data_IF_077179447466
#
_entry.id   IF_077179447466
#
_cell.length_a   1.000
_cell.length_b   1.000
_cell.length_c   1.000
_cell.angle_alpha   90.00
_cell.angle_beta   90.00
_cell.angle_gamma   90.00
#
_symmetry.space_group_name_H-M   'P 1'
#
loop_
_entity.id
_entity.type
_entity.pdbx_description
1 polymer ?
#
# COMPACT_ATOMS: atom_id res chain seq x y z
N UNK A 1 4.41 -1.19 -22.87
CA UNK A 1 2.86 -1.44 -21.37
C UNK A 1 3.37 -0.63 -20.71
N UNK A 2 4.46 -1.04 -19.64
CA UNK A 2 4.52 -0.38 -18.50
C UNK A 2 4.82 1.28 -18.38
N UNK A 3 3.76 1.94 -17.38
CA UNK A 3 3.29 3.13 -17.75
C UNK A 3 2.25 3.71 -18.36
N UNK A 4 1.93 2.85 -19.29
CA UNK A 4 0.57 3.18 -19.68
C UNK A 4 -0.81 2.68 -19.73
N UNK A 5 -0.47 1.22 -19.56
CA UNK A 5 -1.58 0.55 -18.90
C UNK A 5 -1.39 0.09 -17.52
N UNK A 6 0.25 -0.47 -17.18
CA UNK A 6 0.16 -1.13 -16.08
C UNK A 6 1.63 -0.31 -15.41
N UNK A 7 1.16 0.00 -13.93
CA UNK A 7 2.00 0.37 -13.14
C UNK A 7 3.27 -0.74 -13.11
N UNK A 8 4.71 -0.23 -12.33
CA UNK A 8 5.07 -0.70 -12.42
C UNK A 8 5.15 -2.32 -11.44
N UNK A 9 5.03 -2.48 -10.04
CA UNK A 9 4.32 -2.80 -9.34
C UNK A 9 3.67 -3.78 -9.74
N UNK A 10 2.76 -3.83 -10.81
CA UNK A 10 1.89 -4.92 -11.05
C UNK A 10 2.83 -5.55 -12.03
N UNK A 11 3.68 -5.06 -12.75
CA UNK A 11 4.48 -5.80 -14.04
C UNK A 11 5.07 -7.02 -12.67
N UNK A 12 5.84 -6.25 -11.68
CA UNK A 12 6.66 -7.20 -10.76
C UNK A 12 5.64 -8.44 -9.93
N UNK A 13 4.81 -7.69 -9.86
CA UNK A 13 3.63 -8.92 -9.30
C UNK A 13 3.32 -10.22 -9.90
N UNK A 14 3.13 -9.85 -11.61
CA UNK A 14 2.80 -10.61 -12.64
C UNK A 14 4.56 -11.78 -12.69
N UNK A 15 5.12 -11.20 -12.61
CA UNK A 15 6.77 -11.68 -13.34
C UNK A 15 6.89 -12.58 -11.77
N UNK A 16 6.50 -12.11 -10.16
CA UNK A 16 6.52 -12.98 -9.12
C UNK A 16 5.53 -14.41 -9.50
N UNK A 17 4.35 -13.86 -10.18
CA UNK A 17 3.68 -15.17 -10.05
C UNK A 17 4.14 -16.10 -11.06
N UNK A 18 4.77 -15.44 -12.37
CA UNK A 18 5.60 -15.96 -13.59
C UNK A 18 6.85 -17.36 -12.92
N UNK A 19 7.39 -16.78 -12.13
CA UNK A 19 8.83 -17.60 -11.20
C UNK A 19 8.00 -18.78 -10.61
N UNK A 20 7.11 -18.28 -10.12
CA UNK A 20 5.85 -19.49 -9.20
C UNK A 20 6.02 -20.43 -10.35
N UNK A 21 5.11 -20.20 -10.81
CA UNK A 21 4.40 -21.16 -11.86
C UNK A 21 5.15 -21.39 -12.68
N UNK A 22 6.26 -21.76 -13.28
CA UNK A 22 7.33 -21.85 -13.87
C UNK A 22 7.92 -23.10 -13.00
N UNK A 23 8.40 -22.91 -11.64
CA UNK A 23 8.55 -23.80 -10.65
C UNK A 23 7.82 -24.78 -10.67
N UNK A 24 6.62 -24.85 -10.60
CA UNK A 24 5.80 -25.62 -10.30
C UNK A 24 5.52 -26.41 -11.60
N UNK A 25 5.75 -26.10 -12.69
CA UNK A 25 5.61 -26.47 -14.27
C UNK A 25 6.50 -27.40 -14.18
N UNK A 26 7.95 -27.19 -14.01
CA UNK A 26 9.01 -27.94 -13.67
C UNK A 26 8.65 -29.39 -13.03
N UNK A 27 8.28 -29.30 -11.51
CA UNK A 27 8.25 -30.21 -10.64
C UNK A 27 6.92 -30.75 -11.47
N UNK A 28 5.94 -30.34 -11.48
CA UNK A 28 4.39 -31.17 -11.72
C UNK A 28 4.73 -32.25 -12.62
N UNK A 29 5.57 -30.80 -14.11
CA UNK A 29 5.17 -31.86 -15.33
C UNK A 29 6.61 -32.71 -16.25
N UNK A 30 7.98 -31.92 -15.43
CA UNK A 30 8.96 -32.56 -15.70
C UNK A 30 9.62 -31.89 -16.95
N UNK A 31 8.87 -30.79 -16.99
CA UNK A 31 9.22 -29.66 -18.09
C UNK A 31 9.74 -28.50 -18.13
N UNK A 32 10.34 -27.54 -19.16
CA UNK A 32 10.57 -26.02 -18.67
C UNK A 32 9.67 -25.36 -19.38
N UNK A 33 8.54 -25.71 -19.99
CA UNK A 33 7.71 -24.87 -19.97
C UNK A 33 6.29 -25.87 -21.01
N UNK A 34 4.43 -25.19 -20.74
CA UNK A 34 3.54 -25.76 -21.19
C UNK A 34 3.17 -25.26 -22.13
N UNK A 35 1.92 -25.97 -23.04
CA UNK A 35 0.91 -25.29 -23.54
C UNK A 35 -0.58 -24.98 -22.76
N UNK A 36 -1.12 -24.19 -22.66
CA UNK A 36 -2.42 -23.88 -22.42
C UNK A 36 -3.00 -24.81 -22.26
N UNK A 37 -3.25 -25.91 -23.54
CA UNK A 37 -4.44 -27.16 -23.37
C UNK A 37 -3.53 -28.22 -22.45
N UNK A 38 -3.04 -28.02 -22.24
CA UNK A 38 -1.83 -29.05 -21.13
C UNK A 38 -2.16 -28.92 -19.84
N UNK A 39 -2.77 -27.14 -19.49
CA UNK A 39 -3.13 -27.06 -18.14
C UNK A 39 -4.06 -27.70 -17.34
N UNK A 40 -4.10 -28.79 -16.48
CA UNK A 40 -5.27 -29.12 -15.91
C UNK A 40 -5.15 -28.62 -14.63
N UNK A 41 -6.59 -29.22 -14.35
CA UNK A 41 -7.59 -28.94 -13.07
C UNK A 41 -6.11 -29.63 -11.67
N UNK A 42 -5.42 -30.89 -11.74
CA UNK A 42 -4.73 -31.04 -10.81
C UNK A 42 -3.52 -30.59 -11.06
N UNK A 43 -3.35 -29.64 -11.89
CA UNK A 43 -2.01 -28.96 -11.45
C UNK A 43 -2.51 -27.43 -10.80
N UNK A 44 -3.64 -27.33 -11.32
CA UNK A 44 -4.26 -25.62 -9.92
C UNK A 44 -3.88 -26.58 -8.98
N UNK A 45 -4.81 -27.77 -8.21
CA UNK A 45 -4.49 -27.78 -7.13
C UNK A 45 -3.18 -27.99 -6.42
N UNK A 46 -2.26 -29.06 -7.52
CA UNK A 46 -0.98 -29.38 -7.27
C UNK A 46 -0.02 -27.50 -7.09
N UNK A 47 -0.13 -26.59 -7.78
CA UNK A 47 0.34 -25.54 -7.37
C UNK A 47 -0.25 -24.40 -6.21
N UNK A 48 -1.40 -24.67 -5.55
CA UNK A 48 -2.05 -23.77 -4.69
C UNK A 48 -1.24 -24.89 -3.18
N UNK A 49 -0.98 -26.14 -3.30
CA UNK A 49 -0.98 -27.21 -2.37
C UNK A 49 0.77 -26.65 -2.33
N UNK A 50 1.58 -26.75 -3.25
CA UNK A 50 2.85 -26.01 -2.70
C UNK A 50 2.87 -24.56 -2.46
N UNK A 51 1.98 -23.69 -2.46
CA UNK A 51 2.15 -22.64 -2.47
C UNK A 51 1.96 -22.23 -0.83
N UNK A 52 1.10 -23.38 -0.08
CA UNK A 52 0.71 -24.04 1.27
C UNK A 52 1.54 -24.18 1.99
N UNK A 53 2.29 -25.76 1.52
CA UNK A 53 3.17 -26.50 2.26
C UNK A 53 4.54 -25.87 2.06
N UNK A 54 4.99 -25.85 0.98
CA UNK A 54 6.14 -25.43 0.77
C UNK A 54 6.81 -24.03 0.89
N UNK A 55 5.95 -22.89 0.17
CA UNK A 55 6.31 -21.72 0.59
C UNK A 55 5.58 -21.12 1.57
N UNK A 56 4.75 -21.53 2.21
CA UNK A 56 4.12 -21.47 3.58
C UNK A 56 3.58 -19.50 3.56
N UNK A 57 2.88 -19.55 2.24
CA UNK A 57 2.39 -18.67 2.13
C UNK A 57 0.98 -18.48 3.07
N UNK A 58 0.33 -17.13 3.77
CA UNK A 58 -0.59 -17.00 4.34
C UNK A 58 -1.50 -17.12 2.98
N UNK A 59 -3.10 -17.24 3.67
CA UNK A 59 -4.24 -17.21 2.47
C UNK A 59 -4.10 -15.95 1.99
N UNK A 60 -4.26 -14.50 2.50
CA UNK A 60 -4.65 -13.79 1.62
C UNK A 60 -2.98 -13.37 0.25
N UNK A 61 -2.33 -14.12 0.47
CA UNK A 61 -0.92 -13.93 -0.24
C UNK A 61 -1.31 -14.92 -1.43
N UNK A 62 -1.95 -16.42 -0.79
CA UNK A 62 -1.94 -17.72 -1.49
C UNK A 62 -3.25 -17.20 -2.78
N UNK A 63 -3.90 -16.68 -1.82
CA UNK A 63 -5.26 -15.83 -2.82
C UNK A 63 -4.91 -15.00 -3.87
N UNK A 64 -3.58 -14.21 -3.86
CA UNK A 64 -3.28 -13.47 -4.57
C UNK A 64 -2.55 -13.75 -6.08
N UNK A 65 -1.62 -14.78 -5.64
CA UNK A 65 -1.11 -15.67 -6.45
C UNK A 65 -2.20 -16.51 -7.57
N UNK A 66 -3.28 -16.74 -6.78
CA UNK A 66 -4.26 -17.54 -7.49
C UNK A 66 -5.18 -17.22 -8.64
N UNK A 67 -5.53 -15.55 -8.12
CA UNK A 67 -6.40 -14.33 -8.84
C UNK A 67 -5.49 -14.05 -10.09
N UNK A 68 -4.27 -13.91 -9.73
CA UNK A 68 -3.34 -13.47 -10.93
C UNK A 68 -2.94 -15.10 -12.03
N UNK A 69 -2.85 -15.57 -11.47
CA UNK A 69 -2.74 -17.34 -12.34
C UNK A 69 -3.91 -17.42 -12.81
N UNK A 70 -5.26 -17.18 -12.34
CA UNK A 70 -6.47 -17.39 -13.39
C UNK A 70 -6.73 -16.09 -14.24
N UNK A 71 -6.01 -14.54 -13.69
CA UNK A 71 -6.55 -14.18 -14.92
C UNK A 71 -5.76 -14.20 -16.08
N UNK A 72 -4.45 -15.21 -16.12
CA UNK A 72 -3.58 -15.73 -17.53
C UNK A 72 -4.16 -16.75 -17.89
N UNK A 73 -5.32 -17.83 -17.53
CA UNK A 73 -5.84 -18.73 -17.77
C UNK A 73 -7.13 -17.94 -18.54
N UNK A 74 -7.80 -17.16 -18.03
CA UNK A 74 -9.18 -16.79 -18.65
C UNK A 74 -8.63 -15.66 -19.53
N UNK A 75 -7.38 -15.40 -19.79
CA UNK A 75 -6.63 -14.34 -20.86
C UNK A 75 -6.53 -15.73 -22.23
N UNK A 76 -6.01 -16.45 -21.96
CA UNK A 76 -5.44 -17.78 -22.92
C UNK A 76 -7.10 -18.61 -23.49
N UNK A 77 -8.11 -18.36 -22.64
CA UNK A 77 -9.37 -18.60 -23.13
C UNK A 77 -10.26 -17.65 -24.18
N UNK A 78 -10.12 -16.44 -23.43
CA UNK A 78 -10.59 -15.67 -24.44
C UNK A 78 -9.87 -15.20 -25.84
N UNK A 79 -9.11 -15.63 -25.91
CA UNK A 79 -7.92 -16.03 -26.83
C UNK A 79 -8.10 -17.26 -27.82
N UNK A 80 -8.74 -17.50 -27.13
CA UNK A 80 -9.14 -19.05 -27.56
C UNK A 80 -7.76 -20.22 -27.92
N UNK A 81 -6.95 -19.77 -27.35
CA UNK A 81 -6.01 -21.21 -26.83
C UNK A 81 -5.87 -22.50 -26.22
N UNK A 82 -7.31 -22.47 -25.29
CA UNK A 82 -7.92 -23.48 -24.70
C UNK A 82 -8.93 -23.34 -24.44
N UNK A 83 -9.78 -24.44 -24.73
CA UNK A 83 -11.15 -24.95 -24.45
C UNK A 83 -11.97 -25.05 -23.07
N UNK A 84 -11.28 -25.74 -22.20
CA UNK A 84 -11.66 -26.04 -20.81
C UNK A 84 -11.13 -25.25 -19.78
N UNK A 85 -11.65 -24.30 -18.99
CA UNK A 85 -11.41 -23.57 -17.85
C UNK A 85 -10.90 -24.67 -16.99
N UNK A 86 -9.78 -24.27 -16.92
CA UNK A 86 -9.16 -25.97 -15.21
C UNK A 86 -9.42 -24.66 -13.58
N UNK A 87 -9.57 -24.17 -13.95
CA UNK A 87 -10.56 -23.39 -12.52
C UNK A 87 -12.22 -22.88 -12.48
N UNK A 88 -12.42 -23.50 -13.19
CA UNK A 88 -13.91 -23.82 -13.44
C UNK A 88 -14.46 -24.51 -11.51
N UNK A 89 -15.10 -23.96 -11.23
CA UNK A 89 -15.82 -23.95 -10.03
C UNK A 89 -14.58 -24.11 -8.56
N UNK A 90 -13.47 -22.99 -8.88
CA UNK A 90 -12.71 -22.70 -8.09
C UNK A 90 -13.15 -21.65 -7.32
N UNK A 91 -13.05 -21.46 -6.19
CA UNK A 91 -13.35 -19.86 -5.44
C UNK A 91 -12.07 -19.31 -4.48
N UNK A 92 -11.61 -18.63 -4.62
CA UNK A 92 -10.73 -18.05 -3.35
C UNK A 92 -11.02 -17.00 -3.05
N UNK A 93 -10.92 -17.06 -1.40
CA UNK A 93 -11.93 -16.07 -1.25
C UNK A 93 -10.48 -15.65 -0.18
N UNK A 94 -10.65 -14.04 0.08
CA UNK A 94 -9.72 -13.65 0.81
C UNK A 94 -10.19 -13.38 2.51
N UNK A 95 -9.09 -14.13 3.19
CA UNK A 95 -9.75 -13.61 4.83
C UNK A 95 -9.95 -12.44 4.85
N UNK A 96 -10.87 -11.97 6.07
CA UNK A 96 -11.01 -10.53 6.61
C UNK A 96 -10.37 -10.13 7.51
N UNK A 97 -9.48 -9.22 7.28
CA UNK A 97 -8.23 -8.72 8.77
C UNK A 97 -8.73 -7.60 9.38
N UNK A 98 -9.01 -7.32 10.45
CA UNK A 98 -9.05 -6.40 10.96
C UNK A 98 -8.44 -5.20 11.25
N UNK A 99 -8.65 -3.86 10.76
CA UNK A 99 -7.89 -3.07 10.30
C UNK A 99 -7.24 -2.86 11.89
N UNK A 100 -5.71 -2.47 12.04
CA UNK A 100 -5.31 -2.42 13.34
C UNK A 100 -5.63 -0.59 13.07
N UNK A 101 -5.73 0.11 14.39
CA UNK A 101 -6.19 1.39 14.68
C UNK A 101 -5.76 1.82 16.10
N UNK A 102 -5.29 3.28 15.54
CA UNK A 102 -5.08 3.81 17.36
C UNK A 102 -6.28 4.30 17.61
N UNK A 103 -6.36 4.69 19.29
CA UNK A 103 -7.33 4.69 20.20
C UNK A 103 -6.69 6.56 20.35
N UNK A 104 -7.27 7.72 20.48
CA UNK A 104 -7.26 9.25 20.78
C UNK A 104 -5.68 9.17 21.81
N UNK A 105 -5.87 8.20 22.56
CA UNK A 105 -4.87 8.05 24.18
C UNK A 105 -3.92 7.87 23.42
N UNK A 106 -3.52 6.83 22.44
CA UNK A 106 -2.31 6.09 22.06
C UNK A 106 -1.97 7.54 21.21
N UNK A 107 -2.80 8.00 20.34
CA UNK A 107 -2.29 8.92 19.65
C UNK A 107 -1.57 10.06 20.24
N UNK A 108 -2.31 10.77 21.47
CA UNK A 108 -1.63 11.63 22.72
C UNK A 108 -0.62 11.50 23.11
N UNK A 109 -0.37 10.65 23.39
CA UNK A 109 0.86 9.58 23.37
C UNK A 109 1.74 10.01 22.58
N UNK A 110 1.82 9.41 21.52
CA UNK A 110 2.67 9.68 20.26
C UNK A 110 3.08 11.34 20.32
N UNK A 111 2.17 12.06 20.44
CA UNK A 111 2.56 13.43 20.02
C UNK A 111 2.69 14.15 21.16
N UNK A 112 2.94 13.49 22.39
CA UNK A 112 3.27 14.17 23.59
C UNK A 112 4.97 13.55 24.07
N UNK A 113 5.01 12.81 23.31
CA UNK A 113 6.50 11.96 23.17
C UNK A 113 7.89 12.87 22.91
N UNK A 114 8.13 13.54 22.99
CA UNK A 114 9.99 13.42 22.76
C UNK A 114 10.95 12.78 22.81
N UNK A 115 11.20 12.41 21.46
CA UNK A 115 12.27 11.49 21.14
C UNK A 115 13.82 12.22 21.50
N UNK A 116 15.13 11.62 22.05
CA UNK A 116 16.40 11.99 21.97
C UNK A 116 17.19 12.17 20.52
N UNK A 117 16.42 11.47 19.57
CA UNK A 117 16.77 11.13 18.23
C UNK A 117 15.72 11.82 17.50
N UNK A 118 16.70 12.68 16.43
CA UNK A 118 15.73 13.91 15.61
C UNK A 118 14.68 13.21 15.12
N UNK A 119 15.43 12.31 13.87
CA UNK A 119 14.44 11.41 13.11
C UNK A 119 13.48 10.11 13.37
N UNK A 120 13.19 10.31 15.07
CA UNK A 120 12.08 10.08 15.66
C UNK A 120 11.44 10.77 15.64
N UNK A 121 11.35 12.32 15.73
CA UNK A 121 10.79 13.15 16.15
C UNK A 121 9.92 13.45 14.17
N UNK A 122 10.67 13.64 13.54
CA UNK A 122 10.05 13.87 12.09
C UNK A 122 9.44 12.72 11.82
N UNK A 123 9.45 11.19 11.70
CA UNK A 123 8.58 10.26 11.38
C UNK A 123 7.47 10.75 12.15
N UNK A 124 7.59 11.01 14.03
CA UNK A 124 6.16 11.14 14.58
C UNK A 124 5.39 12.14 14.39
N UNK A 125 6.05 12.77 13.78
CA UNK A 125 4.84 13.94 13.22
C UNK A 125 4.32 13.74 12.03
N UNK A 126 5.28 12.78 10.79
CA UNK A 126 4.51 12.79 9.35
C UNK A 126 3.64 11.83 9.45
N UNK A 127 3.89 10.98 10.47
CA UNK A 127 3.07 9.92 11.07
C UNK A 127 1.84 10.63 11.28
N UNK A 128 1.64 11.71 12.26
CA UNK A 128 0.35 12.14 13.28
C UNK A 128 -0.15 13.55 11.97
N UNK A 129 0.29 13.98 11.14
CA UNK A 129 -0.12 14.37 9.70
C UNK A 129 -0.95 13.32 9.22
N UNK A 130 -0.37 12.26 8.89
CA UNK A 130 -1.11 10.98 8.51
C UNK A 130 -2.36 10.96 9.02
N UNK A 131 -2.14 11.05 10.48
CA UNK A 131 -3.78 10.40 11.46
C UNK A 131 -4.84 11.79 11.25
N UNK A 132 -4.39 12.79 11.30
CA UNK A 132 -4.78 14.48 10.99
C UNK A 132 -5.91 14.43 9.69
N UNK A 133 -5.21 13.85 8.87
CA UNK A 133 -5.50 14.00 7.28
C UNK A 133 -5.97 12.87 6.64
N UNK A 134 -5.97 11.81 6.98
CA UNK A 134 -6.33 11.13 6.13
C UNK A 134 -5.36 10.34 4.71
N UNK A 135 -4.39 11.07 4.47
CA UNK A 135 -4.00 11.30 3.35
C UNK A 135 -2.85 9.91 3.65
N UNK A 136 -2.57 9.17 2.53
CA UNK A 136 -2.10 7.91 2.13
C UNK A 136 -0.50 8.18 1.94
N UNK A 137 0.54 7.66 2.68
CA UNK A 137 1.77 7.91 2.14
C UNK A 137 2.25 9.01 1.45
N UNK A 138 2.33 8.04 0.27
CA UNK A 138 2.75 8.21 -0.91
C UNK A 138 2.14 9.82 -1.18
N UNK A 139 1.02 10.38 -1.24
CA UNK A 139 0.15 11.61 -1.37
C UNK A 139 0.21 12.53 -0.59
N UNK A 140 0.79 12.19 0.75
CA UNK A 140 1.59 13.29 1.90
C UNK A 140 2.87 13.60 1.66
N UNK A 141 3.61 12.56 0.98
CA UNK A 141 5.22 12.39 0.83
C UNK A 141 4.83 13.47 -0.23
N UNK A 142 3.95 13.71 -1.40
CA UNK A 142 4.36 14.31 -2.46
C UNK A 142 3.46 15.59 -2.47
N UNK A 143 2.85 15.72 -1.49
CA UNK A 143 2.16 16.74 -1.45
C UNK A 143 2.70 17.73 -1.02
N UNK A 144 2.48 19.16 -2.29
CA UNK A 144 3.25 20.50 -2.77
C UNK A 144 2.55 21.90 -2.27
N UNK A 145 3.44 22.70 -1.57
CA UNK A 145 2.54 23.78 -1.21
C UNK A 145 1.33 24.84 -1.91
N UNK A 146 1.41 24.00 -3.23
CA UNK A 146 0.40 24.27 -4.54
C UNK A 146 -1.16 23.84 -4.03
N UNK A 147 -0.74 22.63 -3.04
CA UNK A 147 -2.25 21.99 -3.23
C UNK A 147 -2.80 22.24 -1.71
N UNK A 148 -1.89 22.93 -0.99
CA UNK A 148 -2.54 23.98 0.17
C UNK A 148 -3.54 25.43 0.11
N UNK A 149 -4.83 25.44 -0.06
CA UNK A 149 -5.86 26.63 -0.13
C UNK A 149 -6.41 26.87 0.90
N UNK A 150 -6.34 28.07 1.00
CA UNK A 150 -7.26 28.86 1.75
C UNK A 150 -9.06 29.18 0.62
N UNK A 151 -10.25 28.75 1.74
CA UNK A 151 -11.08 28.99 1.29
C UNK A 151 -11.80 30.32 1.94
N UNK A 152 -12.81 31.10 1.43
CA UNK A 152 -13.10 32.21 1.69
C UNK A 152 -13.34 32.67 3.60
N UNK A 153 -13.61 31.55 3.72
CA UNK A 153 -13.71 31.75 5.60
C UNK A 153 -12.18 31.53 6.39
N UNK A 154 -10.88 31.85 5.23
CA UNK A 154 -9.90 31.65 5.71
C UNK A 154 -8.95 30.31 6.45
N UNK A 155 -10.10 29.20 5.98
CA UNK A 155 -9.77 27.92 6.64
C UNK A 155 -8.83 27.36 5.31
N UNK A 156 -8.14 26.59 5.98
CA UNK A 156 -7.04 25.37 4.98
C UNK A 156 -7.46 24.52 4.71
N UNK A 157 -7.27 24.00 3.06
CA UNK A 157 -7.25 22.87 2.88
C UNK A 157 -6.22 21.85 1.99
N UNK A 158 -6.12 20.72 1.68
CA UNK A 158 -5.33 19.92 0.97
C UNK A 158 -6.07 19.98 0.03
N UNK A 159 -6.09 20.35 -1.07
CA UNK A 159 -6.39 20.06 -2.72
C UNK A 159 -5.73 19.13 -3.63
N UNK A 160 -5.76 17.67 -3.36
CA UNK A 160 -5.06 16.73 -4.07
C UNK A 160 -5.25 15.81 -4.97
N UNK A 161 -5.12 15.71 -6.03
CA UNK A 161 -5.42 14.19 -6.83
C UNK A 161 -4.39 13.34 -6.13
N UNK A 162 -5.93 12.12 -6.14
CA UNK A 162 -4.89 11.18 -5.57
C UNK A 162 -3.88 9.98 -6.45
N UNK A 163 -3.03 9.86 -5.87
CA UNK A 163 -2.03 9.49 -6.75
C UNK A 163 -2.14 7.90 -7.37
N UNK A 164 -2.97 6.87 -6.73
CA UNK A 164 -3.64 5.46 -7.38
C UNK A 164 -4.61 6.37 -8.81
N UNK A 165 -5.07 7.43 -8.94
CA UNK A 165 -6.12 7.45 -9.74
C UNK A 165 -5.52 8.53 -10.69
N UNK A 166 -4.03 8.73 -11.13
CA UNK A 166 -3.62 9.53 -12.12
C UNK A 166 -4.54 9.47 -13.22
N UNK A 167 -4.67 8.44 -13.79
CA UNK A 167 -5.66 7.91 -14.97
C UNK A 167 -7.17 8.73 -14.78
N UNK A 168 -7.37 8.92 -14.24
CA UNK A 168 -8.94 9.05 -14.01
C UNK A 168 -8.48 10.97 -13.23
N UNK A 169 -7.66 11.72 -13.81
CA UNK A 169 -7.80 13.07 -13.19
C UNK A 169 -8.15 13.82 -12.81
N UNK A 170 -9.71 13.64 -13.58
CA UNK A 170 -10.87 14.74 -13.67
C UNK A 170 -11.65 14.61 -12.02
N UNK A 171 -11.78 12.91 -11.97
CA UNK A 171 -12.60 12.33 -10.79
C UNK A 171 -12.26 12.03 -9.62
N UNK A 172 -11.10 12.67 -9.01
CA UNK A 172 -10.44 11.89 -7.88
C UNK A 172 -9.53 12.91 -7.29
N UNK A 173 -10.43 14.10 -7.18
CA UNK A 173 -9.48 15.01 -6.26
C UNK A 173 -10.16 14.97 -4.84
N UNK A 174 -9.07 14.65 -3.69
CA UNK A 174 -9.43 14.70 -2.38
C UNK A 174 -9.46 15.87 -1.71
N UNK A 175 -10.29 16.69 -0.86
CA UNK A 175 -10.40 17.80 -0.64
C UNK A 175 -10.13 17.62 1.43
N UNK A 176 -9.57 17.99 1.75
CA UNK A 176 -9.41 17.53 3.04
C UNK A 176 -8.93 18.96 3.88
N UNK A 177 -9.99 19.07 4.97
CA UNK A 177 -9.56 20.13 5.71
C UNK A 177 -8.64 19.44 6.44
N UNK A 178 -7.68 21.01 7.12
CA UNK A 178 -6.66 21.39 8.16
C UNK A 178 -7.15 21.47 9.43
N UNK A 179 -6.83 20.83 10.34
CA UNK A 179 -6.87 21.18 11.46
C UNK A 179 -6.16 21.66 12.21
N UNK A 180 -5.87 22.47 13.33
CA UNK A 180 -4.93 23.10 13.75
C UNK A 180 -3.41 22.18 14.06
N UNK A 181 -3.34 21.30 14.56
CA UNK A 181 -2.18 20.23 14.97
C UNK A 181 -1.88 19.97 13.69
N UNK A 182 -2.13 20.36 12.10
CA UNK A 182 -1.30 19.39 11.21
C UNK A 182 -1.44 20.71 10.25
N UNK A 183 -2.12 21.95 10.61
CA UNK A 183 -1.21 22.82 10.33
C UNK A 183 0.42 23.29 11.00
N UNK A 184 0.32 22.65 12.51
CA UNK A 184 1.55 23.49 12.86
C UNK A 184 3.13 22.44 12.76
N UNK A 185 2.20 21.33 12.31
CA UNK A 185 3.05 20.67 11.38
C UNK A 185 3.83 20.73 10.36
N UNK A 186 2.47 21.31 9.46
CA UNK A 186 3.40 22.93 7.88
C UNK A 186 4.74 23.01 8.18
N UNK A 187 3.80 24.58 9.05
CA UNK A 187 4.60 25.31 9.60
C UNK A 187 6.00 24.91 10.01
N UNK A 188 6.14 23.88 10.88
CA UNK A 188 7.41 23.39 11.16
C UNK A 188 8.37 22.81 10.63
N UNK A 189 7.92 22.78 9.42
CA UNK A 189 8.40 22.28 7.82
C UNK A 189 8.50 22.72 6.98
N UNK A 190 8.00 24.15 7.31
CA UNK A 190 8.25 25.12 5.93
C UNK A 190 9.65 25.43 5.46
N UNK A 191 10.73 25.77 6.29
CA UNK A 191 11.68 25.82 5.98
C UNK A 191 12.97 24.94 6.11
N UNK A 192 12.27 23.43 6.21
CA UNK A 192 13.24 22.21 6.20
C UNK A 192 14.06 22.17 5.08
N UNK A 193 15.32 21.66 4.60
CA UNK A 193 16.01 21.69 3.73
C UNK A 193 15.43 20.64 2.56
N UNK A 194 15.47 19.84 2.90
CA UNK A 194 14.61 18.62 2.11
C UNK A 194 12.95 19.51 1.46
N UNK A 195 12.55 20.23 2.57
CA UNK A 195 11.01 20.53 1.57
C UNK A 195 11.10 21.61 0.71
N UNK A 196 11.85 22.27 0.79
CA UNK A 196 12.95 23.54 -0.51
C UNK A 196 13.59 22.67 -1.27
N UNK A 197 14.44 21.93 -1.28
CA UNK A 197 15.19 21.15 -2.08
C UNK A 197 14.34 19.92 -3.29
N UNK A 198 12.98 19.77 -2.67
CA UNK A 198 12.20 18.89 -3.15
C UNK A 198 10.43 19.39 -3.79
N UNK A 199 10.50 20.26 -3.18
CA UNK A 199 9.73 20.99 -3.43
C UNK A 199 8.00 20.84 -2.88
N UNK A 200 8.15 20.01 -1.73
CA UNK A 200 7.46 19.57 -0.82
C UNK A 200 6.87 20.35 0.36
N UNK A 201 5.46 19.74 1.20
CA UNK A 201 5.00 20.52 2.48
C UNK A 201 5.82 19.60 3.49
N UNK A 202 6.79 18.35 3.50
CA UNK A 202 6.94 17.71 4.12
C UNK A 202 8.18 16.36 3.97
N UNK A 203 9.17 16.87 4.71
CA UNK A 203 10.50 15.76 4.60
C UNK A 203 10.11 14.59 4.77
N UNK A 204 9.08 13.62 4.67
CA UNK A 204 9.23 12.02 4.62
C UNK A 204 10.37 11.40 3.59
N UNK A 205 10.75 10.32 4.46
CA UNK A 205 11.60 9.35 4.28
C UNK A 205 10.91 8.05 3.49
N UNK A 206 11.82 7.02 3.04
CA UNK A 206 10.68 6.32 2.39
C UNK A 206 10.22 5.45 3.44
N UNK A 207 9.14 4.45 2.81
CA UNK A 207 7.98 3.95 3.38
C UNK A 207 8.83 2.56 4.52
N UNK A 208 9.38 2.29 3.70
CA UNK A 208 10.86 1.01 4.66
C UNK A 208 11.34 1.91 6.10
N UNK A 209 11.87 3.02 5.61
CA UNK A 209 12.27 3.42 6.82
C UNK A 209 11.33 4.22 8.06
N UNK A 210 10.34 4.77 7.45
CA UNK A 210 8.84 5.36 8.19
C UNK A 210 8.29 3.80 9.10
N UNK A 211 8.84 2.99 8.28
CA UNK A 211 7.61 1.90 9.02
C UNK A 211 8.72 1.34 10.56
N UNK A 212 9.91 1.09 9.69
CA UNK A 212 11.09 0.88 10.98
C UNK A 212 10.96 1.60 11.68
N UNK A 213 11.10 3.27 11.83
CA UNK A 213 11.05 4.07 12.93
C UNK A 213 9.76 4.19 13.87
N UNK A 214 8.33 3.80 13.02
CA UNK A 214 7.45 3.54 13.28
C UNK A 214 6.58 2.46 14.62
N UNK A 215 7.81 1.86 14.39
CA UNK A 215 8.63 -0.08 15.29
C UNK A 215 8.72 0.66 16.53
N UNK A 216 9.76 1.48 16.64
CA UNK A 216 10.63 2.20 17.43
C UNK A 216 9.47 2.90 18.31
N UNK A 217 9.04 4.03 17.84
CA UNK A 217 8.46 4.23 18.35
C UNK A 217 7.16 3.94 19.09
N UNK A 218 6.29 3.08 18.37
CA UNK A 218 5.52 1.68 19.31
C UNK A 218 6.01 1.64 20.20
N UNK A 219 7.54 0.99 20.54
CA UNK A 219 7.88 0.43 21.41
C UNK A 219 8.42 1.48 22.67
N UNK A 220 8.50 2.88 22.59
CA UNK A 220 8.99 3.63 23.47
C UNK A 220 7.66 4.19 23.76
N UNK A 221 6.69 4.25 23.00
CA UNK A 221 5.32 4.55 23.63
C UNK A 221 4.64 3.45 24.39
N UNK A 222 4.87 2.49 24.34
CA UNK A 222 4.58 1.06 25.01
C UNK A 222 3.10 0.65 24.45
N UNK A 223 2.98 0.82 22.86
CA UNK A 223 2.06 0.73 22.32
C UNK A 223 2.12 -0.81 22.01
N UNK A 224 1.35 -1.81 22.25
CA UNK A 224 1.46 -2.92 21.33
C UNK A 224 0.56 -3.00 20.29
N UNK A 225 1.32 -2.45 18.93
CA UNK A 225 0.30 -2.82 17.92
C UNK A 225 1.61 -1.86 17.10
N UNK A 226 1.24 -3.17 15.67
CA UNK A 226 2.50 -3.23 15.03
C UNK A 226 2.34 -1.73 14.20
N UNK A 227 2.88 -0.63 14.17
CA UNK A 227 2.60 0.88 13.50
C UNK A 227 3.09 0.56 12.34
N UNK A 228 2.88 1.08 11.65
CA UNK A 228 2.65 1.27 9.82
C UNK A 228 2.33 2.49 9.39
N UNK A 229 2.86 3.01 8.53
CA UNK A 229 1.87 4.65 7.78
C UNK A 229 0.74 3.58 7.14
N UNK A 230 0.55 2.64 7.32
CA UNK A 230 -1.12 2.62 6.65
C UNK A 230 -2.03 2.53 8.09
N UNK A 231 -1.67 2.26 8.61
CA UNK A 231 -1.93 2.53 10.33
C UNK A 231 -2.48 4.16 11.05
N UNK A 232 -1.94 4.88 10.54
CA UNK A 232 -2.26 6.22 10.52
C UNK A 232 -3.58 6.51 9.38
N UNK A 233 -4.10 5.99 8.71
CA UNK A 233 -5.25 6.16 7.79
C UNK A 233 -6.15 5.67 8.23
N UNK A 234 -6.05 4.95 9.33
CA UNK A 234 -7.28 3.66 9.32
C UNK A 234 -7.51 4.82 11.08
N UNK A 235 -6.79 5.44 11.50
CA UNK A 235 -6.80 6.28 12.85
C UNK A 235 -7.08 7.79 12.56
N UNK A 236 -7.66 8.24 11.76
CA UNK A 236 -8.36 9.45 10.65
C UNK A 236 -9.02 9.88 12.28
N UNK A 237 -9.05 11.17 12.58
CA UNK A 237 -9.32 12.34 13.84
C UNK A 237 -8.89 13.64 13.44
N UNK A 238 -10.54 14.06 12.89
CA UNK A 238 -11.15 15.24 12.50
C UNK A 238 -11.91 16.08 13.53
N UNK A 239 -11.57 16.12 14.42
CA UNK A 239 -11.95 16.98 16.17
C UNK A 239 -10.69 17.92 16.05
#
# INVERSE_FOLDING_TARGET
LIGIEYEKITINRYWNCYRCLKACVQSFYEKEDIVFPELSRDFIIYVERHMRLEKRLCQNTLVRYMKCFKKFVNMGLNMGWMRINPFAGIQYRQQENDPTFLTLEEVKTIAGMEFPVARLNIVRDMFLFSCFTGLAFIDAKELKRTEIIKDNNGKMWIRKGRHKMKKEKARCISNVPLITPAIEILEKYEDHPTCIEKDVCLPLFCNQTMNSYLKQIATLCNIDKNLTTHVARHSVYLS
#
